data_IF_033739359932
#
_entry.id   IF_033739359932
#
_cell.length_a   1.000
_cell.length_b   1.000
_cell.length_c   1.000
_cell.angle_alpha   90.00
_cell.angle_beta   90.00
_cell.angle_gamma   90.00
#
_symmetry.space_group_name_H-M   'P 1'
#
loop_
_entity.id
_entity.type
_entity.pdbx_description
1 polymer ?
#
# COMPACT_ATOMS: atom_id res chain seq x y z
N UNK A 1 5.15 -14.11 -2.94
CA UNK A 1 6.10 -13.49 -3.96
C UNK A 1 5.17 -12.30 -4.30
N UNK A 2 5.76 -11.19 -4.47
CA UNK A 2 5.29 -9.44 -4.45
C UNK A 2 4.69 -9.21 -5.61
N UNK A 3 3.40 -8.55 -5.13
CA UNK A 3 2.66 -7.83 -6.35
C UNK A 3 3.19 -6.08 -6.66
N UNK A 4 3.39 -5.63 -7.66
CA UNK A 4 3.78 -4.80 -7.73
C UNK A 4 2.91 -3.47 -7.70
N UNK A 5 1.94 -3.92 -8.14
CA UNK A 5 0.70 -3.34 -8.13
C UNK A 5 -0.18 -2.37 -6.36
N UNK A 6 -0.39 -3.45 -6.10
CA UNK A 6 -0.61 -3.30 -4.17
C UNK A 6 0.31 -2.89 -3.63
N UNK A 7 2.17 -3.42 -3.59
CA UNK A 7 3.47 -2.62 -3.31
C UNK A 7 3.45 -0.91 -3.58
N UNK A 8 2.96 -0.56 -5.01
CA UNK A 8 2.50 0.77 -4.85
C UNK A 8 1.48 1.54 -4.37
N UNK A 9 0.12 0.70 -4.48
CA UNK A 9 -0.83 1.37 -3.71
C UNK A 9 -0.47 1.44 -2.02
N UNK A 10 0.13 0.99 -1.70
CA UNK A 10 0.45 1.03 -0.55
C UNK A 10 1.57 2.48 -0.13
N UNK A 11 2.78 2.17 -1.15
CA UNK A 11 3.48 2.98 -1.00
C UNK A 11 3.21 4.35 -1.40
N UNK A 12 2.41 4.74 -2.04
CA UNK A 12 1.63 6.00 -2.59
C UNK A 12 0.62 6.42 -1.70
N UNK A 13 0.14 5.12 -1.10
CA UNK A 13 -1.22 5.05 -0.02
C UNK A 13 -0.43 5.92 1.70
N UNK A 14 0.87 6.02 1.51
CA UNK A 14 1.57 6.28 2.84
C UNK A 14 2.65 7.33 2.79
N UNK A 15 2.55 7.69 1.80
CA UNK A 15 3.65 8.60 1.20
C UNK A 15 3.30 9.95 0.28
N UNK A 16 1.98 9.69 0.25
CA UNK A 16 1.34 10.95 -0.84
C UNK A 16 -0.37 11.01 -0.18
N UNK A 17 -0.43 12.63 -0.14
CA UNK A 17 -1.85 12.58 -0.14
C UNK A 17 -3.04 12.21 -1.05
N UNK A 18 -3.82 12.40 -0.65
CA UNK A 18 -4.58 11.57 -1.64
C UNK A 18 -5.09 12.55 -3.11
N UNK A 19 -4.99 13.53 -2.72
CA UNK A 19 -5.00 15.02 -4.13
C UNK A 19 -4.11 14.64 -4.95
N UNK A 20 -2.42 14.53 -4.02
CA UNK A 20 -1.46 13.78 -5.30
C UNK A 20 -1.88 12.12 -5.90
N UNK A 21 -2.03 11.40 -5.11
CA UNK A 21 -2.28 10.72 -6.00
C UNK A 21 -3.04 10.46 -7.25
N UNK A 22 -4.21 10.87 -6.91
CA UNK A 22 -5.16 11.11 -8.04
C UNK A 22 -4.82 11.64 -8.93
N UNK A 23 -4.05 13.02 -9.09
CA UNK A 23 -3.30 13.59 -10.46
C UNK A 23 -2.52 12.88 -10.69
N UNK A 24 -1.52 12.09 -9.95
CA UNK A 24 -0.01 11.69 -10.42
C UNK A 24 0.10 10.43 -10.65
N UNK A 25 -0.83 9.69 -10.33
CA UNK A 25 -1.12 7.94 -10.17
C UNK A 25 -0.13 7.48 -11.35
N UNK A 26 -0.71 8.18 -12.78
CA UNK A 26 -0.07 7.57 -14.12
C UNK A 26 1.83 7.96 -14.07
N UNK A 27 1.98 8.95 -14.10
CA UNK A 27 3.18 9.31 -14.10
C UNK A 27 4.23 8.95 -13.18
N UNK A 28 3.67 8.33 -11.83
CA UNK A 28 4.07 7.68 -10.83
C UNK A 28 4.87 6.41 -11.04
N UNK A 29 3.52 5.65 -11.39
CA UNK A 29 3.37 4.18 -12.43
C UNK A 29 4.64 4.09 -13.42
N UNK A 30 4.58 5.35 -14.53
CA UNK A 30 5.50 5.15 -15.36
C UNK A 30 6.90 5.21 -14.92
N UNK A 31 7.25 6.38 -13.85
CA UNK A 31 8.91 6.22 -13.62
C UNK A 31 8.97 5.11 -12.95
N UNK A 32 8.46 4.45 -12.00
CA UNK A 32 8.91 3.10 -11.25
C UNK A 32 9.29 2.05 -12.45
N UNK A 33 7.78 2.07 -13.63
CA UNK A 33 8.12 1.13 -14.45
C UNK A 33 9.22 0.96 -15.56
N UNK A 34 10.02 2.55 -15.81
CA UNK A 34 11.09 2.76 -16.44
C UNK A 34 12.58 2.88 -15.38
N UNK A 35 12.37 2.90 -14.16
CA UNK A 35 12.97 2.22 -12.84
C UNK A 35 13.73 0.84 -12.97
N UNK A 36 12.26 -0.12 -13.01
CA UNK A 36 12.41 -1.46 -13.22
C UNK A 36 12.97 -2.01 -14.48
N UNK A 37 12.47 -1.00 -15.58
CA UNK A 37 12.99 -1.56 -16.86
C UNK A 37 14.64 -1.91 -17.21
N UNK A 38 15.35 -0.59 -16.17
CA UNK A 38 16.59 0.03 -16.30
C UNK A 38 17.19 -1.34 -15.21
N UNK A 39 16.69 -1.72 -14.04
CA UNK A 39 17.37 -3.02 -13.17
C UNK A 39 17.19 -4.28 -14.09
N UNK A 40 15.60 -4.53 -14.34
CA UNK A 40 16.18 -5.77 -15.57
C UNK A 40 16.72 -5.99 -16.78
N UNK A 41 17.41 -4.65 -16.96
CA UNK A 41 17.86 -5.00 -18.36
C UNK A 41 17.63 -5.11 -19.54
N UNK A 42 18.99 -6.22 -20.13
CA UNK A 42 18.33 -6.71 -21.22
C UNK A 42 17.73 -7.94 -21.58
N UNK A 43 16.85 -8.13 -19.93
CA UNK A 43 15.89 -9.00 -19.89
C UNK A 43 14.13 -8.75 -20.60
N UNK A 44 13.71 -9.73 -20.68
CA UNK A 44 12.74 -8.98 -21.65
C UNK A 44 11.21 -8.76 -20.02
N UNK A 45 10.69 -7.78 -19.73
CA UNK A 45 9.78 -7.76 -18.87
C UNK A 45 8.49 -7.97 -18.95
N UNK A 46 8.53 -8.73 -17.55
CA UNK A 46 7.31 -9.71 -17.35
C UNK A 46 5.72 -8.95 -17.69
N UNK A 47 5.78 -7.81 -17.67
CA UNK A 47 4.04 -7.12 -17.89
C UNK A 47 4.65 -5.99 -18.58
N UNK A 48 3.54 -5.43 -19.33
CA UNK A 48 3.46 -4.20 -19.54
C UNK A 48 3.30 -2.78 -18.78
N UNK A 49 3.78 -1.81 -19.04
CA UNK A 49 3.14 -0.75 -18.21
C UNK A 49 2.07 -0.31 -18.34
N UNK A 50 1.13 -0.75 -19.45
CA UNK A 50 -0.47 -0.39 -19.16
C UNK A 50 -1.32 -1.48 -18.40
N UNK A 51 -0.75 -3.28 -18.31
CA UNK A 51 -0.54 -4.37 -17.60
C UNK A 51 -0.71 -3.82 -15.65
N UNK A 52 0.50 -3.13 -15.61
CA UNK A 52 0.83 -2.15 -13.65
C UNK A 52 -0.10 -1.08 -13.90
N UNK A 53 -0.49 -0.30 -15.00
CA UNK A 53 -1.31 0.55 -14.72
C UNK A 53 -3.31 0.16 -14.35
N UNK A 54 -3.22 -1.18 -15.20
CA UNK A 54 -4.68 -1.71 -14.98
C UNK A 54 -4.15 -2.32 -13.62
N UNK A 55 -3.66 -2.78 -13.06
CA UNK A 55 -3.68 -3.68 -11.90
C UNK A 55 -3.52 -2.65 -11.11
N UNK A 56 -2.96 -1.57 -10.96
CA UNK A 56 -2.99 -0.87 -9.48
C UNK A 56 -4.55 -0.40 -9.30
N UNK A 57 -4.98 0.55 -10.90
CA UNK A 57 -6.91 0.95 -10.64
C UNK A 57 -7.36 -0.49 -10.19
N UNK A 58 -7.31 -1.41 -9.94
CA UNK A 58 -8.24 -2.54 -9.96
C UNK A 58 -7.26 -2.98 -8.43
N UNK A 59 -6.26 -2.82 -7.88
CA UNK A 59 -5.52 -2.90 -6.45
C UNK A 59 -6.44 -1.79 -5.83
N UNK A 60 -6.31 -0.23 -6.10
CA UNK A 60 -6.61 0.35 -5.44
C UNK A 60 -7.52 0.42 -4.40
N UNK A 61 -9.03 0.04 -5.28
CA UNK A 61 -10.46 -0.01 -4.62
C UNK A 61 -10.19 -1.13 -3.83
N UNK A 62 -10.11 -2.59 -4.35
CA UNK A 62 -10.30 -3.40 -3.21
C UNK A 62 -9.43 -3.50 -2.44
N UNK A 63 -7.97 -3.11 -2.06
CA UNK A 63 -6.91 -3.15 -1.06
C UNK A 63 -7.48 -2.30 -0.05
N UNK A 64 -8.35 -0.82 -0.23
CA UNK A 64 -8.34 0.25 0.62
C UNK A 64 -9.78 -0.29 1.27
N UNK A 65 -10.79 -0.86 0.47
CA UNK A 65 -11.98 -1.85 1.27
C UNK A 65 -11.45 -2.57 2.06
N UNK A 66 -10.70 -3.34 2.26
CA UNK A 66 -9.81 -4.41 3.14
C UNK A 66 -9.05 -3.91 4.30
N UNK A 67 -8.20 -2.89 4.07
CA UNK A 67 -7.83 -2.08 4.91
C UNK A 67 -8.25 -1.10 5.91
N UNK A 68 -10.21 -0.61 5.19
CA UNK A 68 -10.93 -0.36 5.65
C UNK A 68 -11.76 -0.79 7.21
N UNK A 69 -12.33 -1.72 6.98
CA UNK A 69 -12.38 -2.89 7.80
C UNK A 69 -11.70 -3.01 9.12
N UNK A 70 -10.39 -3.40 8.44
CA UNK A 70 -9.11 -3.33 9.75
C UNK A 70 -9.30 -2.29 10.51
N UNK A 71 -8.97 -0.86 9.89
CA UNK A 71 -9.04 -0.03 10.49
C UNK A 71 -9.86 0.71 11.51
N UNK A 72 -11.19 0.26 10.87
CA UNK A 72 -12.49 0.53 11.87
C UNK A 72 -12.30 -0.41 13.38
N UNK A 73 -12.30 -1.45 12.81
CA UNK A 73 -11.69 -2.49 14.29
C UNK A 73 -10.74 -1.70 15.41
N UNK A 74 -9.51 -1.47 14.61
CA UNK A 74 -8.29 -1.17 15.37
C UNK A 74 -9.20 0.12 16.10
N UNK A 75 -10.01 0.52 15.49
CA UNK A 75 -10.22 2.44 15.92
C UNK A 75 -11.54 2.21 17.04
N UNK A 76 -12.43 1.22 16.86
CA UNK A 76 -13.13 0.76 17.72
C UNK A 76 -12.32 0.20 19.35
N UNK A 77 -11.65 -0.73 19.00
CA UNK A 77 -10.70 -1.17 19.86
C UNK A 77 -9.90 -0.08 21.10
N UNK A 78 -9.82 0.55 19.75
CA UNK A 78 -8.99 1.60 21.14
C UNK A 78 -9.69 2.74 21.56
N UNK A 79 -10.74 3.10 21.41
CA UNK A 79 -11.65 3.66 21.28
C UNK A 79 -12.21 3.73 22.46
N UNK A 80 -12.45 2.28 22.84
CA UNK A 80 -13.20 1.62 24.05
C UNK A 80 -12.32 1.18 24.99
N UNK A 81 -10.75 1.41 25.09
CA UNK A 81 -10.00 0.85 25.31
C UNK A 81 -9.89 2.01 26.99
N UNK A 82 -10.11 1.74 28.39
CA UNK A 82 -9.98 2.84 29.48
C UNK A 82 -8.83 3.24 30.51
N UNK A 83 -7.81 1.89 29.69
CA UNK A 83 -6.49 2.08 30.11
C UNK A 83 -5.26 2.58 28.87
N UNK A 84 -5.03 3.82 29.22
CA UNK A 84 -3.43 4.49 28.79
C UNK A 84 -2.41 3.49 28.27
N UNK A 85 -2.39 2.68 29.05
CA UNK A 85 -0.75 2.00 28.79
C UNK A 85 -1.23 0.62 27.62
N UNK A 86 -2.13 0.27 28.09
CA UNK A 86 -3.08 -0.72 27.11
C UNK A 86 -3.30 -0.45 25.88
N UNK A 87 -3.75 1.19 25.75
CA UNK A 87 -3.89 1.22 24.40
C UNK A 87 -2.41 1.56 23.59
N UNK A 88 -1.50 1.57 24.21
CA UNK A 88 -0.28 1.89 23.44
C UNK A 88 0.56 0.83 23.43
N UNK A 89 0.30 -0.63 23.98
CA UNK A 89 0.44 -1.50 23.62
C UNK A 89 -0.27 -2.17 22.23
N UNK A 90 -1.39 -1.74 22.47
CA UNK A 90 -2.41 -2.24 21.11
C UNK A 90 -1.90 -1.88 19.68
N UNK A 91 -1.65 -0.71 20.10
CA UNK A 91 -1.14 0.13 18.97
C UNK A 91 0.41 -0.29 18.27
N UNK A 92 1.15 -0.96 19.53
CA UNK A 92 2.29 -1.05 19.13
C UNK A 92 2.32 -2.38 18.75
N UNK A 93 1.38 -3.56 18.78
CA UNK A 93 1.44 -4.60 18.72
C UNK A 93 0.62 -4.69 16.84
N UNK A 94 0.03 -3.59 16.75
CA UNK A 94 -1.12 -3.29 15.07
C UNK A 94 0.58 -2.89 14.41
N UNK A 95 1.36 -2.20 14.99
CA UNK A 95 2.18 -1.83 14.10
C UNK A 95 3.53 -2.54 13.70
N UNK A 96 3.60 -3.75 14.66
CA UNK A 96 4.38 -5.13 14.77
C UNK A 96 3.83 -5.86 13.77
N UNK A 97 2.43 -5.71 14.05
CA UNK A 97 1.96 -6.80 13.00
C UNK A 97 1.77 -6.64 11.25
N UNK A 98 1.18 -5.48 11.39
CA UNK A 98 1.92 -4.60 9.95
C UNK A 98 2.87 -4.71 9.66
N UNK A 99 4.30 -4.12 9.84
CA UNK A 99 5.49 -4.69 9.49
C UNK A 99 5.90 -5.88 9.24
N UNK A 100 5.32 -6.92 10.34
CA UNK A 100 5.61 -8.64 10.14
C UNK A 100 4.91 -9.01 8.95
N UNK A 101 3.94 -8.36 8.37
CA UNK A 101 3.32 -8.74 6.88
C UNK A 101 4.24 -8.47 5.57
N UNK A 102 5.29 -7.72 6.18
CA UNK A 102 6.06 -7.77 5.19
C UNK A 102 7.16 -8.21 5.06
N UNK A 103 7.72 -8.93 5.74
CA UNK A 103 9.23 -8.99 6.48
C UNK A 103 9.01 -10.73 5.26
#
# INVERSE_FOLDING_TARGET
>A
MGCPANDLVRLFGTCLSGRYRQQHWEELLQRFYEYLAEEVGNNKMPFTLDQLKESYRRVLPVGTFLVLATVAAFFDELSNCPDEDKKKEVACQYMQADYNVWK
#
